data_IF_193659915816
#
_entry.id   IF_193659915816
#
_cell.length_a   1.000
_cell.length_b   1.000
_cell.length_c   1.000
_cell.angle_alpha   90.00
_cell.angle_beta   90.00
_cell.angle_gamma   90.00
#
_symmetry.space_group_name_H-M   'P 1'
#
loop_
_entity.id
_entity.type
_entity.pdbx_description
1 polymer ?
#
# COMPACT_ATOMS: atom_id res chain seq x y z
N UNK A 1 52.94 7.08 38.97
CA UNK A 1 53.19 6.01 39.86
C UNK A 1 52.56 4.41 39.02
N UNK A 2 53.66 3.87 38.37
CA UNK A 2 53.19 2.83 38.56
C UNK A 2 52.90 1.76 39.78
N UNK A 3 52.36 0.49 39.38
CA UNK A 3 52.73 -0.55 39.48
C UNK A 3 52.48 -1.59 38.43
N UNK A 4 53.03 -2.74 38.31
CA UNK A 4 52.98 -4.00 38.37
C UNK A 4 52.34 -4.97 37.92
N UNK A 5 52.47 -5.70 36.97
CA UNK A 5 53.08 -6.84 36.30
C UNK A 5 52.07 -7.93 37.21
N UNK A 6 52.04 -8.98 36.13
CA UNK A 6 51.24 -10.22 36.48
C UNK A 6 51.29 -10.78 35.28
N UNK A 7 52.03 -11.53 34.19
CA UNK A 7 51.47 -12.77 33.58
C UNK A 7 51.29 -14.38 33.57
N UNK A 8 50.05 -14.79 33.20
CA UNK A 8 50.98 -16.59 33.21
C UNK A 8 49.90 -17.28 32.27
N UNK A 9 50.62 -18.07 31.54
CA UNK A 9 50.66 -18.23 29.89
C UNK A 9 48.90 -19.49 29.78
N UNK A 10 48.37 -19.52 28.49
CA UNK A 10 47.12 -19.95 27.87
C UNK A 10 47.41 -21.25 27.34
N UNK A 11 47.05 -21.84 26.09
CA UNK A 11 46.13 -21.74 25.05
C UNK A 11 44.80 -22.47 25.51
N UNK A 12 43.48 -21.94 24.35
CA UNK A 12 43.49 -23.18 23.14
C UNK A 12 41.76 -22.45 22.61
N UNK A 13 42.05 -22.42 21.36
CA UNK A 13 40.78 -22.23 20.34
C UNK A 13 39.86 -21.45 20.25
N UNK A 14 39.53 -20.29 19.13
CA UNK A 14 39.73 -20.65 17.99
C UNK A 14 39.88 -19.64 16.94
N UNK A 15 40.44 -18.59 16.19
CA UNK A 15 40.72 -18.08 14.72
C UNK A 15 39.12 -16.81 14.47
N UNK A 16 39.72 -16.38 14.96
CA UNK A 16 39.61 -14.92 13.66
C UNK A 16 40.81 -14.74 12.73
N UNK A 17 39.96 -14.35 11.26
CA UNK A 17 40.92 -14.43 10.35
C UNK A 17 41.12 -12.67 10.14
N UNK A 18 42.00 -12.17 9.75
CA UNK A 18 42.67 -10.94 10.00
C UNK A 18 42.47 -10.07 9.13
N UNK A 19 42.39 -9.00 9.63
CA UNK A 19 42.56 -7.47 8.77
C UNK A 19 44.22 -7.43 8.29
N UNK A 20 44.89 -7.11 7.21
CA UNK A 20 45.45 -6.89 6.50
C UNK A 20 46.05 -7.81 5.45
N UNK A 21 46.08 -6.99 3.95
CA UNK A 21 46.73 -7.51 3.03
C UNK A 21 47.67 -6.79 2.92
N UNK A 22 48.81 -7.25 2.79
CA UNK A 22 49.70 -6.82 2.18
C UNK A 22 50.09 -8.27 1.02
N UNK A 23 51.42 -7.69 0.41
CA UNK A 23 51.83 -8.23 -1.26
C UNK A 23 51.98 -9.58 -1.13
N UNK A 24 52.16 -10.43 -2.26
CA UNK A 24 52.71 -11.19 -2.87
C UNK A 24 52.02 -12.78 -2.68
N UNK A 25 51.63 -13.87 -3.55
CA UNK A 25 51.83 -13.57 -5.35
C UNK A 25 52.04 -14.72 -5.95
N UNK A 26 50.91 -14.70 -7.32
CA UNK A 26 51.01 -15.67 -7.97
C UNK A 26 50.29 -16.44 -7.69
N UNK A 27 49.16 -17.70 -8.28
CA UNK A 27 48.97 -18.28 -9.66
C UNK A 27 47.30 -18.18 -10.58
N UNK A 28 46.82 -17.54 -11.55
CA UNK A 28 45.66 -18.38 -12.29
C UNK A 28 44.19 -17.66 -11.77
N UNK A 29 43.73 -16.79 -11.88
CA UNK A 29 42.69 -16.45 -12.22
C UNK A 29 42.49 -15.50 -13.27
N UNK A 30 41.87 -15.85 -14.32
CA UNK A 30 41.72 -14.26 -14.94
C UNK A 30 40.21 -14.52 -14.85
N UNK A 31 40.28 -13.53 -14.49
CA UNK A 31 38.43 -12.69 -14.62
C UNK A 31 39.29 -11.03 -14.48
N UNK A 32 39.17 -10.43 -15.64
CA UNK A 32 39.21 -9.32 -16.02
C UNK A 32 37.53 -8.69 -15.79
N UNK A 33 37.51 -8.25 -14.44
CA UNK A 33 36.04 -6.98 -14.39
C UNK A 33 36.78 -5.93 -14.66
N UNK A 34 36.79 -5.56 -16.00
CA UNK A 34 36.82 -3.83 -16.27
C UNK A 34 35.98 -2.96 -15.16
N UNK A 35 36.42 -2.42 -14.57
CA UNK A 35 35.71 -1.83 -13.22
C UNK A 35 34.89 -0.63 -14.60
N UNK A 36 33.69 -1.51 -15.28
CA UNK A 36 32.24 -0.76 -15.71
C UNK A 36 31.73 -0.42 -14.25
N UNK A 37 31.68 0.84 -14.32
CA UNK A 37 30.49 1.81 -13.11
C UNK A 37 29.60 0.69 -12.60
N UNK A 38 29.60 -0.07 -11.64
CA UNK A 38 28.42 -1.16 -11.15
C UNK A 38 27.79 0.17 -10.36
N UNK A 39 27.35 1.20 -11.34
CA UNK A 39 25.57 1.49 -10.71
C UNK A 39 24.94 0.03 -10.68
N UNK A 40 25.20 -0.19 -9.54
CA UNK A 40 23.87 -0.63 -8.40
C UNK A 40 22.98 0.37 -9.03
N UNK A 41 22.17 0.47 -9.66
CA UNK A 41 20.84 1.35 -9.52
C UNK A 41 20.33 1.72 -8.09
N UNK A 42 20.99 2.32 -7.24
CA UNK A 42 20.64 2.42 -5.45
C UNK A 42 19.82 3.67 -5.81
N UNK A 43 18.76 3.91 -6.41
CA UNK A 43 18.36 5.09 -6.90
C UNK A 43 16.84 5.77 -6.19
N UNK A 44 15.85 4.59 -6.33
CA UNK A 44 14.72 4.70 -5.75
C UNK A 44 14.39 4.66 -4.32
N UNK A 45 13.89 6.01 -3.97
CA UNK A 45 13.61 5.84 -2.51
C UNK A 45 11.86 4.83 -2.55
N UNK A 46 11.93 4.09 -1.28
CA UNK A 46 10.80 3.53 -1.42
C UNK A 46 9.77 4.30 -1.50
N UNK A 47 8.27 3.90 -2.00
CA UNK A 47 7.08 4.57 -1.83
C UNK A 47 6.05 3.85 -1.91
N UNK A 48 4.60 3.92 -1.34
CA UNK A 48 3.76 3.04 -0.86
C UNK A 48 2.73 3.35 -1.53
N UNK A 49 1.80 2.09 -1.88
CA UNK A 49 0.86 3.07 -2.54
C UNK A 49 -1.03 1.76 -1.85
N UNK A 50 -1.82 2.24 -2.08
CA UNK A 50 -2.97 1.10 -1.71
C UNK A 50 -3.91 0.86 -2.59
N UNK A 51 -3.93 -0.35 -2.90
CA UNK A 51 -5.16 -1.21 -3.86
C UNK A 51 -6.25 -1.11 -2.77
N UNK A 52 -7.60 -0.95 -3.92
CA UNK A 52 -8.55 -1.25 -3.34
C UNK A 52 -9.88 -1.73 -4.33
N UNK A 53 -9.77 -3.14 -3.53
CA UNK A 53 -10.36 -4.23 -4.98
C UNK A 53 -12.07 -4.60 -3.99
N UNK A 54 -12.93 -3.90 -5.13
CA UNK A 54 -14.31 -4.35 -4.34
C UNK A 54 -14.62 -6.03 -4.42
N UNK A 55 -15.15 -6.34 -3.17
CA UNK A 55 -15.27 -7.60 -2.97
C UNK A 55 -16.80 -7.97 -2.39
N UNK A 56 -17.60 -7.57 -2.14
CA UNK A 56 -18.81 -7.17 -2.03
C UNK A 56 -19.59 -6.13 -1.94
N UNK A 57 -21.09 -6.24 -1.79
CA UNK A 57 -22.06 -4.97 -2.02
C UNK A 57 -22.04 -4.17 -3.30
N UNK A 58 -22.21 -2.71 -3.45
CA UNK A 58 -22.68 -2.35 -4.58
C UNK A 58 -21.92 -1.20 -4.72
N UNK A 59 -20.53 -1.14 -5.76
CA UNK A 59 -19.61 -0.31 -5.84
C UNK A 59 -20.71 1.34 -6.47
N UNK A 60 -21.13 1.07 -7.10
CA UNK A 60 -22.17 1.88 -7.68
C UNK A 60 -22.77 2.98 -6.65
N UNK A 61 -22.87 2.96 -5.37
CA UNK A 61 -23.21 3.99 -4.72
C UNK A 61 -22.09 4.92 -4.09
N UNK A 62 -21.24 4.65 -5.00
CA UNK A 62 -19.82 5.79 -5.01
C UNK A 62 -19.43 6.33 -6.69
N UNK A 63 -19.58 7.61 -6.88
CA UNK A 63 -19.53 8.52 -8.03
C UNK A 63 -18.29 7.81 -8.57
N UNK A 64 -17.05 7.50 -8.25
CA UNK A 64 -16.21 7.36 -8.81
C UNK A 64 -15.40 6.03 -7.83
N UNK A 65 -14.29 5.66 -8.05
CA UNK A 65 -13.39 4.61 -7.15
C UNK A 65 -12.96 5.39 -6.05
N UNK A 66 -12.82 4.83 -4.42
CA UNK A 66 -12.24 5.61 -3.57
C UNK A 66 -10.69 5.41 -3.45
N UNK A 67 -10.20 6.04 -2.74
CA UNK A 67 -8.77 5.72 -2.56
C UNK A 67 -8.10 6.30 -1.32
N UNK A 68 -7.09 5.54 -0.80
CA UNK A 68 -6.50 6.02 0.54
C UNK A 68 -5.26 6.72 0.18
N UNK A 69 -5.16 7.70 1.21
CA UNK A 69 -3.70 8.37 0.95
C UNK A 69 -2.47 8.11 1.88
N UNK A 70 -1.52 7.85 1.29
CA UNK A 70 -0.72 7.45 1.58
C UNK A 70 0.22 8.39 2.39
N UNK A 71 0.35 8.23 3.74
CA UNK A 71 0.94 9.52 4.66
C UNK A 71 0.12 9.51 5.90
N UNK A 72 -1.65 10.00 5.39
CA UNK A 72 -2.49 10.61 6.35
C UNK A 72 -3.43 9.20 6.38
N UNK A 73 -3.41 8.34 5.78
CA UNK A 73 -4.25 6.77 5.61
C UNK A 73 -5.98 7.35 5.23
N UNK A 74 -5.95 8.50 4.68
CA UNK A 74 -7.36 9.23 4.67
C UNK A 74 -8.29 8.32 3.58
N UNK A 75 -9.45 8.05 4.01
CA UNK A 75 -10.17 7.53 3.37
C UNK A 75 -11.02 8.59 2.16
N UNK A 76 -10.81 8.81 0.88
CA UNK A 76 -10.96 10.01 -0.45
C UNK A 76 -12.34 9.18 -1.10
N UNK A 77 -13.80 9.43 -0.81
CA UNK A 77 -14.90 8.81 -1.24
C UNK A 77 -15.99 9.84 -1.77
N UNK A 78 -16.72 9.70 -2.77
CA UNK A 78 -17.17 10.65 -3.14
C UNK A 78 -18.78 9.64 -3.52
N UNK A 79 -20.09 10.20 -2.78
CA UNK A 79 -21.22 9.22 -2.79
C UNK A 79 -21.50 9.63 -4.27
N UNK A 80 -22.59 8.47 -4.57
CA UNK A 80 -23.32 9.01 -6.21
C UNK A 80 -24.49 9.59 -5.75
N UNK A 81 -24.97 10.50 -6.41
CA UNK A 81 -26.49 10.86 -6.23
C UNK A 81 -27.79 10.40 -5.61
N UNK A 82 -28.64 10.47 -5.12
CA UNK A 82 -29.70 9.80 -4.44
C UNK A 82 -29.45 8.10 -3.93
N UNK A 83 -27.88 7.51 -3.74
CA UNK A 83 -27.52 6.25 -3.68
C UNK A 83 -27.26 6.00 -2.08
N UNK A 84 -27.66 5.15 -1.37
CA UNK A 84 -27.67 4.73 -0.51
C UNK A 84 -27.26 2.88 -0.39
N UNK A 85 -26.85 2.29 0.49
CA UNK A 85 -26.37 1.02 0.57
C UNK A 85 -24.70 0.81 0.90
N UNK A 86 -24.19 -0.58 0.95
CA UNK A 86 -22.97 -0.68 1.29
C UNK A 86 -21.88 -0.98 0.15
N UNK A 87 -20.57 -0.93 -0.04
CA UNK A 87 -19.29 -1.84 -0.44
C UNK A 87 -18.48 -2.11 0.61
N UNK A 88 -17.59 -3.38 0.22
CA UNK A 88 -16.98 -3.89 0.49
C UNK A 88 -15.90 -4.00 -0.22
N UNK A 89 -14.90 -3.77 0.64
CA UNK A 89 -13.39 -3.40 -0.36
C UNK A 89 -12.21 -4.57 0.33
N UNK A 90 -11.49 -5.06 -0.26
CA UNK A 90 -10.44 -5.60 0.24
C UNK A 90 -8.77 -4.52 -0.15
N UNK A 91 -8.20 -3.66 1.08
CA UNK A 91 -7.31 -2.90 1.05
C UNK A 91 -6.17 -4.09 1.01
N UNK A 92 -5.30 -3.14 0.16
CA UNK A 92 -3.66 -3.45 0.44
C UNK A 92 -2.92 -2.75 0.63
N UNK A 93 -1.83 -2.93 1.14
CA UNK A 93 -0.33 -1.74 1.06
C UNK A 93 0.48 -2.46 0.56
N UNK A 94 0.92 -1.88 -0.58
CA UNK A 94 2.24 -2.18 -1.23
C UNK A 94 3.40 -1.06 -1.35
N UNK A 95 4.59 -1.39 -0.95
CA UNK A 95 5.64 -1.23 -1.01
C UNK A 95 6.50 -1.33 -1.91
N UNK A 96 7.03 -0.31 -2.88
CA UNK A 96 7.62 -0.25 -3.86
C UNK A 96 8.84 0.20 -4.05
N UNK A 97 9.95 -0.40 -4.80
CA UNK A 97 11.53 -0.31 -4.65
C UNK A 97 12.46 -0.62 -3.35
N UNK A 98 11.77 -1.47 -2.86
CA UNK A 98 12.40 -2.06 -2.19
C UNK A 98 13.22 -3.17 -1.83
N UNK A 99 14.51 -2.86 -1.93
CA UNK A 99 15.81 -3.72 -1.99
C UNK A 99 16.84 -3.83 -0.46
N UNK A 100 17.14 -4.96 -0.25
CA UNK A 100 16.77 -6.22 -0.60
C UNK A 100 16.03 -7.00 -0.12
N UNK A 101 14.32 -6.64 -0.10
CA UNK A 101 13.56 -7.45 0.24
C UNK A 101 13.19 -8.49 -0.60
N UNK A 102 12.95 -10.02 -0.19
CA UNK A 102 12.31 -10.68 -1.58
C UNK A 102 11.52 -10.54 -2.06
N UNK A 103 10.50 -10.34 -3.29
CA UNK A 103 9.95 -9.49 -4.18
C UNK A 103 8.00 -10.09 -3.27
N UNK A 104 8.01 -10.64 -2.76
CA UNK A 104 6.65 -11.44 -2.42
C UNK A 104 6.67 -10.68 -0.95
N UNK A 105 7.85 -9.74 -0.47
CA UNK A 105 7.45 -9.23 0.70
C UNK A 105 6.62 -7.50 0.65
N UNK A 106 6.96 -6.97 -0.68
CA UNK A 106 6.12 -5.69 -1.01
C UNK A 106 4.56 -5.23 -1.01
N UNK A 107 3.43 -6.68 -0.30
CA UNK A 107 2.55 -6.31 -0.08
C UNK A 107 2.03 -6.37 1.29
N UNK A 108 1.37 -6.15 1.93
CA UNK A 108 0.53 -6.56 2.79
C UNK A 108 -0.22 -7.58 2.95
N UNK A 109 -0.57 -8.25 3.97
CA UNK A 109 -2.25 -8.56 3.86
C UNK A 109 -3.23 -8.01 3.25
N UNK A 110 -4.62 -8.51 2.64
CA UNK A 110 -5.52 -7.78 2.67
C UNK A 110 -6.63 -7.41 4.30
N UNK A 111 -7.07 -6.45 3.86
CA UNK A 111 -8.00 -5.82 4.89
C UNK A 111 -9.20 -5.42 4.52
N UNK A 112 -10.22 -5.85 5.24
CA UNK A 112 -11.62 -5.61 5.03
C UNK A 112 -12.19 -4.09 5.00
N UNK A 113 -12.51 -3.32 4.53
CA UNK A 113 -12.83 -2.29 4.08
C UNK A 113 -14.73 -1.80 3.99
N UNK A 114 -15.56 -1.98 4.86
CA UNK A 114 -17.29 -1.85 4.74
C UNK A 114 -16.91 0.24 4.50
N UNK A 115 -17.31 0.18 3.63
CA UNK A 115 -18.01 1.79 3.49
C UNK A 115 -19.75 1.55 3.02
N UNK A 116 -20.35 2.32 3.51
CA UNK A 116 -21.98 2.51 3.94
C UNK A 116 -22.34 4.01 3.42
N UNK A 117 -23.18 4.01 2.51
CA UNK A 117 -23.80 5.38 2.13
C UNK A 117 -25.45 5.47 3.00
N UNK A 118 -25.86 5.96 3.86
CA UNK A 118 -27.11 6.09 4.48
C UNK A 118 -28.38 6.88 3.78
N UNK A 119 -29.68 5.96 3.72
CA UNK A 119 -30.23 7.07 3.02
C UNK A 119 -31.06 8.32 2.97
N UNK A 120 -31.05 9.13 2.65
CA UNK A 120 -31.72 10.50 3.01
C UNK A 120 -33.13 10.39 3.03
N UNK A 121 -34.31 10.57 3.71
CA UNK A 121 -35.66 11.03 3.64
C UNK A 121 -35.98 12.49 2.24
N UNK A 122 -36.14 12.76 1.14
CA UNK A 122 -36.36 13.07 0.33
C UNK A 122 -37.64 14.22 0.53
N UNK A 123 -37.94 15.11 0.69
CA UNK A 123 -39.36 15.60 0.84
C UNK A 123 -40.33 15.33 -0.58
N UNK A 124 -41.23 15.30 0.01
CA UNK A 124 -42.91 14.64 -1.44
C UNK A 124 -42.50 15.44 -2.66
N UNK A 125 -43.03 15.17 -3.56
CA UNK A 125 -43.37 16.20 -4.63
C UNK A 125 -44.24 15.64 -5.53
N UNK A 126 -44.83 16.39 -6.22
CA UNK A 126 -46.63 16.28 -7.23
C UNK A 126 -45.68 16.41 -8.60
N UNK A 127 -46.43 15.61 -9.43
CA UNK A 127 -46.24 16.64 -10.59
C UNK A 127 -47.64 16.17 -11.49
N UNK A 128 -47.70 17.86 -11.88
CA UNK A 128 -49.38 18.68 -12.42
C UNK A 128 -49.71 16.97 -13.69
N UNK A 129 -50.87 16.73 -12.98
CA UNK A 129 -51.33 16.17 -14.67
C UNK A 129 -52.43 17.46 -15.46
N UNK A 130 -52.82 17.15 -17.06
CA UNK A 130 -53.82 18.19 -17.36
C UNK A 130 -55.16 18.35 -16.03
N UNK A 131 -55.98 19.56 -16.07
CA UNK A 131 -57.18 19.11 -15.31
C UNK A 131 -58.47 18.47 -15.63
N UNK A 132 -58.54 17.79 -14.78
CA UNK A 132 -59.94 17.05 -15.08
C UNK A 132 -60.89 17.43 -15.31
N UNK A 133 -61.77 17.37 -16.23
CA UNK A 133 -63.13 18.57 -15.94
C UNK A 133 -64.17 17.12 -16.09
N UNK A 134 -64.62 17.39 -15.04
CA UNK A 134 -66.06 16.45 -14.07
C UNK A 134 -67.64 17.15 -14.69
N UNK A 135 -68.24 16.39 -15.59
CA UNK A 135 -69.30 16.49 -16.00
C UNK A 135 -70.62 16.48 -15.13
N UNK A 136 -71.18 16.98 -14.47
CA UNK A 136 -72.61 16.55 -13.66
C UNK A 136 -73.49 15.77 -14.81
N UNK A 137 -74.17 14.82 -14.19
CA UNK A 137 -75.31 14.49 -15.20
C UNK A 137 -76.38 15.71 -14.88
N UNK A 138 -76.97 16.10 -16.14
CA UNK A 138 -78.52 17.06 -16.00
C UNK A 138 -79.53 16.08 -15.70
N UNK A 139 -80.22 15.96 -14.44
CA UNK A 139 -81.03 15.08 -13.96
C UNK A 139 -82.45 15.75 -14.96
N UNK A 140 -83.32 14.49 -15.66
CA UNK A 140 -84.45 14.88 -16.00
C UNK A 140 -85.44 14.46 -15.54
#
# INVERSE_FOLDING_TARGET
SWPLSGSFWGPFWGSSWPLSGSSQGLEGAWWNHSQGNLMLNRGSTPFLTFTLDLVGGDGSILAARPWLGVGDGGLRAHTAPDASGYALFNVTLHEHNCVPLPLWMDASLPRLLRVEVLPVNDPPSFSLVPNATVTHPRGN
#
